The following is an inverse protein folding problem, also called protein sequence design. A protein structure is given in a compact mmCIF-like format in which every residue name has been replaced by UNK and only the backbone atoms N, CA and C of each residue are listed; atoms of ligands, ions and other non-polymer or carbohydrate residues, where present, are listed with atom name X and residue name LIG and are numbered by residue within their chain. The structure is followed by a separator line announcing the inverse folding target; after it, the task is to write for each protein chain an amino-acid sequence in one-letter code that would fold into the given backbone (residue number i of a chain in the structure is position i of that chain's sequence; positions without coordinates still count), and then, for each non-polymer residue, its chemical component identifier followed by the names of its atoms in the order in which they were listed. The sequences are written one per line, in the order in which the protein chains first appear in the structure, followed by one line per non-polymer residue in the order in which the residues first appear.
data_IF_622930011098
#
_entry.id   IF_622930011098
#
_cell.length_a   1.000
_cell.length_b   1.000
_cell.length_c   1.000
_cell.angle_alpha   90.00
_cell.angle_beta   90.00
_cell.angle_gamma   90.00
#
_symmetry.space_group_name_H-M   'P 1'
#
loop_
_entity.id
_entity.type
_entity.pdbx_description
1 polymer ?
#
# COMPACT_ATOMS: atom_id res chain seq x y z
N UNK A 1 -6.08 -2.25 -20.17
CA UNK A 1 -5.59 -3.20 -19.08
C UNK A 1 -6.24 -3.74 -18.21
N UNK A 2 -6.79 -4.93 -17.79
CA UNK A 2 -7.42 -5.02 -16.72
C UNK A 2 -6.24 -5.79 -16.19
N UNK A 3 -6.40 -5.09 -14.48
CA UNK A 3 -5.37 -5.42 -13.42
C UNK A 3 -5.35 -7.51 -12.93
N UNK A 4 -6.55 -7.92 -13.14
CA UNK A 4 -6.90 -9.38 -12.46
C UNK A 4 -6.33 -9.28 -10.61
N UNK A 5 -6.76 -7.74 -10.34
CA UNK A 5 -6.16 -7.69 -8.93
C UNK A 5 -6.93 -7.39 -7.89
N UNK A 6 -7.44 -8.17 -6.57
CA UNK A 6 -8.24 -8.30 -5.87
C UNK A 6 -9.08 -6.74 -5.86
N UNK A 7 -8.85 -5.60 -5.73
CA UNK A 7 -9.47 -4.63 -5.87
C UNK A 7 -10.38 -4.38 -6.99
N UNK A 8 -10.13 -4.98 -8.04
CA UNK A 8 -10.53 -5.14 -9.11
C UNK A 8 -12.20 -5.90 -9.05
N UNK A 9 -11.44 -7.52 -8.56
CA UNK A 9 -12.63 -8.19 -8.39
C UNK A 9 -13.62 -7.81 -7.28
N UNK A 10 -13.33 -6.94 -6.00
CA UNK A 10 -14.25 -6.46 -5.22
C UNK A 10 -15.22 -5.69 -5.92
N UNK A 11 -14.56 -4.72 -6.78
CA UNK A 11 -15.47 -3.42 -7.51
C UNK A 11 -16.38 -4.11 -8.66
N UNK A 12 -15.73 -4.90 -9.52
CA UNK A 12 -16.91 -5.74 -10.03
C UNK A 12 -17.84 -6.31 -9.53
N UNK A 13 -17.68 -6.61 -8.20
CA UNK A 13 -18.79 -7.58 -7.25
C UNK A 13 -19.74 -7.11 -6.89
N UNK A 14 -19.39 -5.64 -6.99
CA UNK A 14 -20.51 -4.05 -6.65
C UNK A 14 -20.47 -4.54 -5.01
N UNK A 15 -19.50 -5.20 -4.47
CA UNK A 15 -19.13 -5.02 -2.91
C UNK A 15 -18.79 -3.96 -2.26
N UNK A 16 -18.86 -3.16 -1.19
CA UNK A 16 -18.65 -2.21 -0.85
C UNK A 16 -17.30 -2.66 -0.97
N UNK A 17 -15.98 -1.30 -1.02
CA UNK A 17 -15.00 -1.57 -1.33
C UNK A 17 -13.62 -0.79 -0.20
N UNK A 18 -13.00 -1.01 0.55
CA UNK A 18 -11.95 -0.71 1.26
C UNK A 18 -10.60 -0.23 1.00
N UNK A 19 -10.19 0.76 1.10
CA UNK A 19 -8.40 1.10 0.83
C UNK A 19 -7.95 1.39 1.46
N UNK A 20 -6.58 1.10 2.54
CA UNK A 20 -5.52 1.54 3.03
C UNK A 20 -5.00 2.62 2.38
N UNK A 21 -3.77 3.56 2.91
CA UNK A 21 -2.98 3.93 2.67
C UNK A 21 -1.71 3.97 3.26
N UNK A 22 -0.27 3.34 2.65
CA UNK A 22 0.88 3.35 3.08
C UNK A 22 1.32 4.65 2.94
N UNK A 23 2.36 5.31 3.88
CA UNK A 23 3.15 6.05 3.70
C UNK A 23 4.63 5.81 3.80
N UNK A 24 5.77 5.62 3.26
CA UNK A 24 7.11 5.57 2.59
C UNK A 24 7.50 6.22 4.12
N UNK A 25 8.84 5.64 4.81
CA UNK A 25 9.53 6.31 6.07
C UNK A 25 10.23 7.85 5.34
N UNK A 26 10.77 8.59 5.88
CA UNK A 26 12.07 9.72 6.02
C UNK A 26 13.34 8.65 5.93
N UNK A 27 13.53 7.57 6.69
CA UNK A 27 14.56 7.11 6.83
C UNK A 27 14.66 5.66 6.07
N UNK A 28 15.82 5.21 6.04
CA UNK A 28 16.06 3.42 5.40
C UNK A 28 15.52 2.61 6.18
N UNK A 29 14.62 2.65 7.82
CA UNK A 29 14.55 1.40 8.13
C UNK A 29 13.23 0.90 7.58
N UNK A 30 13.37 -0.34 7.01
CA UNK A 30 12.21 -1.18 6.30
C UNK A 30 11.16 -1.35 7.51
N UNK A 31 11.60 -2.17 8.79
CA UNK A 31 10.61 -2.40 9.25
C UNK A 31 9.35 -1.52 9.76
N UNK A 32 9.39 -0.26 9.52
CA UNK A 32 8.15 0.69 9.50
C UNK A 32 7.58 0.26 8.33
N UNK A 33 8.15 -0.06 7.51
CA UNK A 33 6.79 -0.65 6.27
C UNK A 33 6.16 -1.97 6.57
N UNK A 34 6.75 -2.77 7.05
CA UNK A 34 6.27 -4.06 7.60
C UNK A 34 5.29 -3.97 8.86
N UNK A 35 5.27 -3.05 9.24
CA UNK A 35 4.53 -2.88 10.60
C UNK A 35 3.20 -1.79 9.89
N UNK A 36 3.54 -1.28 9.60
CA UNK A 36 1.93 -0.27 8.85
C UNK A 36 1.59 -1.70 7.83
N UNK A 37 2.23 -2.58 6.95
CA UNK A 37 1.55 -3.27 6.36
C UNK A 37 0.73 -4.29 6.96
N UNK A 38 1.39 -4.74 8.32
CA UNK A 38 0.98 -5.70 9.24
C UNK A 38 -0.61 -5.30 9.48
N UNK A 39 -0.48 -4.01 9.68
CA UNK A 39 -1.98 -3.63 10.85
C UNK A 39 -2.70 -3.84 9.37
N UNK A 40 -2.56 -2.84 7.90
CA UNK A 40 -3.56 -3.21 6.67
C UNK A 40 -4.04 -4.46 6.48
N UNK A 41 -3.07 -5.40 6.82
CA UNK A 41 -3.42 -6.75 6.12
C UNK A 41 -4.43 -7.82 6.70
N UNK A 42 -5.50 -8.05 5.36
CA UNK A 42 -6.85 -8.45 6.22
C UNK A 42 -8.19 -7.49 6.44
N UNK A 43 -7.15 -6.29 6.40
CA UNK A 43 -8.31 -4.96 7.10
C UNK A 43 -8.66 -4.35 5.62
N UNK A 44 -7.83 -4.29 4.52
CA UNK A 44 -8.54 -3.71 3.61
C UNK A 44 -8.16 -4.30 2.06
N UNK A 45 -8.82 -4.35 1.17
CA UNK A 45 -8.85 -4.98 -0.25
C UNK A 45 -8.06 -4.12 -0.95
N UNK A 46 -7.25 -2.97 -0.94
CA UNK A 46 -6.28 -2.77 -1.48
C UNK A 46 -5.12 -1.55 -0.37
N UNK A 47 -4.20 -1.49 -1.25
CA UNK A 47 -3.20 -0.72 -0.14
C UNK A 47 -2.31 0.40 -1.46
N UNK A 48 -3.25 1.62 -1.18
CA UNK A 48 -2.00 2.62 -1.95
C UNK A 48 -0.50 2.66 -1.28
N UNK A 49 0.50 2.71 -2.11
CA UNK A 49 1.51 3.35 -1.58
C UNK A 49 1.69 4.92 -1.82
N UNK A 50 1.93 5.84 -1.27
CA UNK A 50 2.33 7.37 -1.96
C UNK A 50 3.63 7.57 -2.24
N UNK A 51 4.21 8.02 -3.11
CA UNK A 51 5.00 8.80 -3.47
C UNK A 51 5.28 10.40 -3.20
N UNK A 52 6.47 10.11 -2.43
CA UNK A 52 6.90 11.76 -1.75
C UNK A 52 5.44 12.68 -1.14
N UNK A 53 4.92 12.03 -0.30
CA UNK A 53 4.17 12.53 0.62
C UNK A 53 4.63 14.05 0.70
N UNK A 54 3.61 15.01 0.44
CA UNK A 54 4.23 16.37 1.23
C UNK A 54 4.92 17.19 0.36
N UNK A 55 5.63 16.71 -0.49
CA UNK A 55 7.12 16.98 -1.48
C UNK A 55 8.26 17.01 -0.17
N UNK A 56 8.42 15.51 0.75
CA UNK A 56 9.55 15.35 0.87
C UNK A 56 9.86 14.10 0.94
N UNK A 57 11.44 14.27 0.68
CA UNK A 57 12.34 12.73 0.26
C UNK A 57 11.75 12.08 1.57
N UNK A 58 11.27 10.62 0.71
CA UNK A 58 11.19 9.72 1.42
C UNK A 58 11.93 8.51 0.81
N UNK A 59 12.00 7.16 1.73
CA UNK A 59 12.10 5.98 0.76
C UNK A 59 11.18 5.67 -0.60
N UNK A 60 11.22 5.47 -1.28
CA UNK A 60 11.36 4.80 -2.71
C UNK A 60 9.49 4.04 -2.25
N UNK A 61 8.73 4.93 -3.47
CA UNK A 61 7.32 3.98 -3.25
C UNK A 61 7.33 2.74 -4.20
N UNK A 62 8.51 2.57 -4.56
CA UNK A 62 8.42 1.42 -5.32
C UNK A 62 9.02 0.40 -4.23
N UNK A 63 10.36 0.49 -3.46
CA UNK A 63 10.68 -0.19 -2.53
C UNK A 63 10.00 -0.55 -1.32
N UNK A 64 9.08 0.57 -0.73
CA UNK A 64 7.94 0.42 -0.05
C UNK A 64 7.34 -0.45 -0.36
N UNK A 65 6.55 -0.58 -1.49
CA UNK A 65 5.73 -1.17 -2.54
C UNK A 65 6.39 -3.02 -2.19
N UNK A 66 7.42 -3.22 -2.60
CA UNK A 66 8.30 -4.33 -2.35
C UNK A 66 8.58 -4.76 -1.00
N UNK A 67 8.39 -4.32 -0.32
CA UNK A 67 9.16 -4.37 0.89
C UNK A 67 7.47 -4.93 1.60
N UNK A 68 6.59 -3.94 1.66
CA UNK A 68 4.87 -4.70 1.93
C UNK A 68 4.49 -6.08 1.70
N UNK A 69 5.21 -6.38 0.66
CA UNK A 69 4.60 -7.71 -0.19
C UNK A 69 5.15 -9.00 0.37
N UNK A 70 6.79 -8.62 0.70
CA UNK A 70 7.30 -9.83 1.77
C UNK A 70 6.96 -10.04 2.56
#
# INVERSE_FOLDING_TARGET
MISGSNLEQVLISGQFTVTGELGPPQNGNFDVVRDKARILKGHVDAVNITDCQTAIVRMSSLTAGLIALA
#
